data_IF_159804346133
#
_entry.id   IF_159804346133
#
_cell.length_a   1.000
_cell.length_b   1.000
_cell.length_c   1.000
_cell.angle_alpha   90.00
_cell.angle_beta   90.00
_cell.angle_gamma   90.00
#
_symmetry.space_group_name_H-M   'P 1'
#
loop_
_entity.id
_entity.type
_entity.pdbx_description
1 polymer ?
#
# COMPACT_ATOMS: atom_id res chain seq x y z
N UNK A 1 -3.23 -14.02 5.07
CA UNK A 1 -4.43 -12.92 5.75
C UNK A 1 -3.78 -11.49 6.47
N UNK A 2 -3.26 -10.80 5.74
CA UNK A 2 -3.11 -9.80 7.17
C UNK A 2 -4.33 -8.95 7.26
N UNK A 3 -4.85 -9.58 8.68
CA UNK A 3 -5.83 -8.78 9.12
C UNK A 3 -4.99 -8.00 10.08
N UNK A 4 -4.37 -6.39 9.95
CA UNK A 4 -4.22 -5.94 11.17
C UNK A 4 -5.37 -5.38 11.71
N UNK A 5 -5.47 -6.45 13.61
CA UNK A 5 -6.51 -5.59 14.33
C UNK A 5 -5.83 -4.58 15.13
N UNK A 6 -6.45 -3.29 14.83
CA UNK A 6 -6.13 -2.32 15.20
C UNK A 6 -6.98 -1.77 16.55
N UNK A 7 -6.56 -1.04 17.28
CA UNK A 7 -7.18 -0.96 18.62
C UNK A 7 -7.38 0.56 18.52
N UNK A 8 -7.76 1.02 17.58
CA UNK A 8 -8.31 2.64 17.96
C UNK A 8 -9.58 2.39 16.76
N UNK A 9 -10.34 3.37 17.31
CA UNK A 9 -11.85 3.45 16.48
C UNK A 9 -11.71 4.83 15.38
N UNK A 10 -10.60 5.63 15.47
CA UNK A 10 -10.65 6.19 14.49
C UNK A 10 -9.21 6.32 14.11
N UNK A 11 -8.86 6.11 12.57
CA UNK A 11 -7.80 6.30 11.98
C UNK A 11 -7.92 5.95 10.29
N UNK A 12 -6.68 5.86 9.64
CA UNK A 12 -6.99 5.25 8.42
C UNK A 12 -6.53 3.52 8.81
N UNK A 13 -7.86 3.09 8.03
CA UNK A 13 -8.45 1.67 8.15
C UNK A 13 -7.76 1.31 6.69
N UNK A 14 -6.66 0.21 7.09
CA UNK A 14 -5.99 -0.82 5.43
C UNK A 14 -6.49 -1.71 5.83
N UNK A 15 -7.08 -2.57 4.90
CA UNK A 15 -8.28 -3.96 4.53
C UNK A 15 -6.98 -4.36 3.56
N UNK A 16 -6.51 -5.69 3.73
CA UNK A 16 -6.36 -6.84 3.13
C UNK A 16 -6.85 -8.15 2.06
N UNK A 17 -7.03 -8.41 1.18
CA UNK A 17 -7.57 -9.79 1.34
C UNK A 17 -7.50 -10.21 -0.46
N UNK A 18 -7.00 -11.47 -0.72
CA UNK A 18 -7.35 -12.65 -1.94
C UNK A 18 -8.67 -11.90 -2.45
N UNK A 19 -8.73 -12.10 -3.85
CA UNK A 19 -10.11 -11.77 -4.46
C UNK A 19 -9.54 -12.36 -5.94
N UNK A 20 -10.32 -13.35 -6.51
CA UNK A 20 -10.47 -13.49 -7.67
C UNK A 20 -10.37 -13.03 -9.20
N UNK A 21 -10.00 -13.01 -9.80
CA UNK A 21 -9.98 -12.19 -11.06
C UNK A 21 -10.16 -13.37 -12.20
N UNK A 22 -11.72 -12.89 -12.39
CA UNK A 22 -12.51 -13.43 -13.45
C UNK A 22 -11.67 -13.63 -14.79
N UNK A 23 -11.19 -12.42 -14.81
CA UNK A 23 -10.63 -12.17 -16.63
C UNK A 23 -9.36 -13.31 -16.63
N UNK A 24 -8.45 -12.98 -15.97
CA UNK A 24 -7.14 -14.07 -15.89
C UNK A 24 -7.28 -15.01 -15.09
N UNK A 25 -8.50 -15.83 -14.91
CA UNK A 25 -8.49 -17.03 -14.00
C UNK A 25 -7.63 -16.97 -12.53
N UNK A 26 -6.93 -16.29 -11.78
CA UNK A 26 -6.16 -16.09 -11.11
C UNK A 26 -6.42 -15.43 -9.53
N UNK A 27 -5.69 -15.91 -8.42
CA UNK A 27 -6.17 -15.55 -7.18
C UNK A 27 -5.14 -14.17 -6.64
N UNK A 28 -5.72 -13.19 -6.77
CA UNK A 28 -4.78 -12.01 -7.00
C UNK A 28 -4.93 -11.40 -5.38
N UNK A 29 -4.22 -10.39 -4.85
CA UNK A 29 -4.38 -9.35 -3.43
C UNK A 29 -5.21 -8.25 -3.79
N UNK A 30 -6.00 -7.75 -3.28
CA UNK A 30 -7.42 -7.13 -2.93
C UNK A 30 -6.66 -6.04 -1.51
N UNK A 31 -6.06 -4.56 -1.80
CA UNK A 31 -6.00 -4.09 -1.15
C UNK A 31 -6.73 -2.60 -0.88
N UNK A 32 -7.51 -2.45 0.24
CA UNK A 32 -7.80 -0.95 0.57
C UNK A 32 -7.18 -0.56 1.33
N UNK A 33 -7.27 1.05 0.96
CA UNK A 33 -6.56 1.98 1.73
C UNK A 33 -7.04 3.36 2.05
N UNK A 34 -6.62 4.09 3.31
CA UNK A 34 -7.31 5.88 3.11
C UNK A 34 -6.18 6.47 2.60
N UNK A 35 -6.57 6.66 1.15
CA UNK A 35 -5.01 7.57 1.22
C UNK A 35 -5.36 9.25 1.12
N UNK A 36 -4.21 9.99 1.73
CA UNK A 36 -4.52 11.53 2.39
C UNK A 36 -3.86 12.53 1.13
N UNK A 37 -4.57 12.97 0.45
CA UNK A 37 -3.89 14.23 -0.45
C UNK A 37 -2.91 15.15 -0.27
N UNK A 38 -2.16 14.89 -0.02
CA UNK A 38 -0.90 15.74 0.31
C UNK A 38 0.23 16.09 -1.46
N UNK A 39 0.79 16.59 -1.67
CA UNK A 39 1.70 17.50 -2.54
C UNK A 39 2.32 16.17 -2.73
N UNK A 40 3.12 16.02 -2.32
CA UNK A 40 4.50 15.15 -2.07
C UNK A 40 4.05 13.46 -2.26
N UNK A 41 2.91 12.95 -1.95
CA UNK A 41 2.62 11.62 -1.73
C UNK A 41 1.93 11.19 -3.08
N UNK A 42 2.35 10.60 -3.70
CA UNK A 42 1.35 9.62 -4.56
C UNK A 42 0.90 8.89 -4.13
N UNK A 43 -0.84 8.52 -5.01
CA UNK A 43 -0.98 6.99 -4.57
C UNK A 43 -0.57 6.01 -4.76
N UNK A 44 -0.57 4.98 -3.90
CA UNK A 44 -0.13 4.23 -4.37
C UNK A 44 0.07 3.45 -5.14
N UNK A 45 -0.63 2.99 -5.93
CA UNK A 45 -1.24 2.71 -7.57
C UNK A 45 -0.56 3.29 -8.27
N UNK A 46 -0.28 5.24 -8.35
CA UNK A 46 0.82 5.59 -9.23
C UNK A 46 2.44 5.42 -8.48
N UNK A 47 2.34 5.18 -7.61
CA UNK A 47 3.89 4.88 -7.28
C UNK A 47 4.64 3.47 -8.07
N UNK A 48 3.90 2.14 -7.51
CA UNK A 48 4.14 0.79 -8.32
C UNK A 48 3.77 1.34 -9.92
N UNK A 49 3.46 2.12 -10.80
CA UNK A 49 3.20 2.17 -11.64
C UNK A 49 4.41 3.05 -12.43
N UNK A 50 4.75 4.07 -11.07
CA UNK A 50 6.30 4.78 -11.91
C UNK A 50 7.51 3.58 -11.27
N UNK A 51 7.46 2.87 -10.39
CA UNK A 51 8.70 2.10 -9.81
C UNK A 51 8.76 0.88 -11.11
N UNK A 52 7.41 -0.14 -11.78
CA UNK A 52 7.22 -0.39 -12.89
C UNK A 52 7.91 0.32 -14.14
N UNK A 53 8.00 1.72 -14.69
CA UNK A 53 8.30 2.41 -15.78
C UNK A 53 10.01 2.12 -15.70
N UNK A 54 10.37 2.20 -14.36
CA UNK A 54 12.29 2.33 -14.28
C UNK A 54 12.63 0.68 -13.71
N UNK A 55 11.56 -0.10 -14.21
CA UNK A 55 12.25 -1.30 -14.36
C UNK A 55 12.87 -1.89 -12.50
N UNK A 56 11.81 -1.39 -11.77
CA UNK A 56 12.77 -1.89 -10.53
C UNK A 56 12.72 -3.56 -10.23
N UNK A 57 13.31 -3.92 -9.59
CA UNK A 57 13.48 -5.21 -9.27
C UNK A 57 12.64 -5.72 -7.79
N UNK A 58 12.03 -7.11 -7.57
CA UNK A 58 11.50 -7.67 -6.57
C UNK A 58 10.21 -6.47 -5.69
N UNK A 59 9.75 -5.81 -6.46
CA UNK A 59 8.55 -5.90 -6.13
C UNK A 59 6.94 -6.42 -7.35
N UNK A 60 5.88 -6.52 -6.53
CA UNK A 60 4.55 -6.39 -7.16
C UNK A 60 4.09 -6.04 -8.35
N UNK A 61 3.76 -6.32 -9.33
CA UNK A 61 2.95 -5.80 -10.22
C UNK A 61 1.82 -5.61 -9.54
N UNK A 62 1.24 -4.09 -10.08
CA UNK A 62 0.19 -3.31 -9.79
C UNK A 62 -0.94 -3.94 -11.06
N UNK A 63 -2.16 -4.48 -10.99
CA UNK A 63 -3.05 -4.79 -11.73
C UNK A 63 -3.96 -3.79 -12.19
N UNK A 64 -4.65 -3.19 -11.55
CA UNK A 64 -5.60 -1.93 -11.29
C UNK A 64 -4.88 -1.08 -9.75
N UNK A 65 -6.10 -0.06 -10.31
CA UNK A 65 -6.03 1.27 -9.01
C UNK A 65 -6.81 1.92 -9.26
N UNK A 66 -7.45 2.25 -8.08
CA UNK A 66 -8.03 3.72 -8.46
C UNK A 66 -8.74 4.18 -7.11
N UNK A 67 -8.79 5.80 -7.29
CA UNK A 67 -9.41 6.32 -6.50
C UNK A 67 -10.88 6.46 -6.46
N UNK A 68 -11.42 5.76 -5.30
CA UNK A 68 -13.09 6.12 -4.93
C UNK A 68 -13.48 7.45 -5.07
N UNK A 69 -14.30 7.80 -6.39
CA UNK A 69 -14.55 9.24 -6.17
C UNK A 69 -15.96 9.74 -5.20
N UNK A 70 -15.17 10.91 -4.69
CA UNK A 70 -16.32 11.34 -3.45
C UNK A 70 -17.78 11.62 -3.21
N UNK A 71 -18.33 11.28 -5.20
CA UNK A 71 -19.93 10.96 -5.00
C UNK A 71 -20.23 10.08 -4.16
N UNK A 72 -19.49 8.84 -3.62
CA UNK A 72 -20.29 7.97 -3.24
C UNK A 72 -19.56 8.30 -1.58
N UNK A 73 -21.16 9.12 -0.99
CA UNK A 73 -21.01 9.44 0.18
C UNK A 73 -20.12 8.44 1.82
N UNK A 74 -20.10 7.20 1.37
CA UNK A 74 -19.05 6.34 2.03
C UNK A 74 -17.68 6.02 2.48
N UNK A 75 -17.18 6.97 1.13
CA UNK A 75 -15.66 6.71 0.73
C UNK A 75 -14.74 7.72 1.01
N UNK A 76 -15.42 9.08 1.88
CA UNK A 76 -14.92 9.84 2.15
C UNK A 76 -14.49 10.43 3.34
N UNK A 77 -13.80 10.91 3.93
CA UNK A 77 -14.11 11.50 5.47
C UNK A 77 -14.83 13.03 5.33
N UNK A 78 -15.84 12.40 6.16
CA UNK A 78 -16.73 13.20 6.84
C UNK A 78 -16.99 14.52 7.26
N UNK A 79 -15.42 14.33 8.05
CA UNK A 79 -15.70 15.28 9.20
C UNK A 79 -15.19 16.64 8.60
N UNK A 80 -14.96 16.73 6.88
CA UNK A 80 -14.51 18.11 6.57
C UNK A 80 -15.83 19.06 6.16
N UNK A 81 -17.23 18.12 6.18
CA UNK A 81 -18.33 18.77 6.10
C UNK A 81 -18.74 19.35 7.45
N UNK A 82 -18.27 19.51 8.47
CA UNK A 82 -18.09 19.99 9.44
C UNK A 82 -17.68 20.88 10.44
N UNK A 83 -16.44 21.03 8.86
CA UNK A 83 -15.25 22.41 9.49
C UNK A 83 -15.95 23.45 10.03
N UNK A 84 -16.74 24.10 9.56
CA UNK A 84 -17.51 25.51 9.99
C UNK A 84 -18.16 25.32 10.65
N UNK A 85 -18.77 23.95 11.62
CA UNK A 85 -19.94 24.14 12.54
C UNK A 85 -19.69 24.61 13.85
N UNK A 86 -20.44 25.34 14.28
CA UNK A 86 -20.15 26.58 15.69
C UNK A 86 -19.86 25.67 16.94
N UNK A 87 -19.97 24.37 16.92
CA UNK A 87 -19.14 23.48 17.84
C UNK A 87 -18.09 22.92 17.73
N UNK A 88 -17.49 23.71 16.01
CA UNK A 88 -15.99 22.79 15.76
C UNK A 88 -14.85 23.38 16.37
N UNK A 89 -14.38 23.02 17.24
CA UNK A 89 -12.91 23.88 17.40
C UNK A 89 -11.94 23.40 16.53
N UNK A 90 -11.51 24.15 15.28
CA UNK A 90 -10.48 23.46 14.49
C UNK A 90 -9.09 24.98 14.02
N UNK A 91 -8.52 25.33 14.05
CA UNK A 91 -7.56 26.00 14.24
C UNK A 91 -6.68 25.29 12.94
N UNK A 92 -6.05 24.38 12.29
CA UNK A 92 -5.57 23.85 11.31
C UNK A 92 -6.35 23.20 10.24
N UNK A 93 -5.63 22.82 9.04
CA UNK A 93 -5.87 22.69 7.69
C UNK A 93 -6.88 20.67 7.79
N UNK A 94 -7.87 20.71 8.22
CA UNK A 94 -8.11 19.00 7.69
C UNK A 94 -8.02 18.50 6.44
N UNK A 95 -7.28 17.12 6.31
CA UNK A 95 -6.49 16.51 5.64
C UNK A 95 -7.69 15.65 5.04
N UNK A 96 -8.32 15.59 3.95
CA UNK A 96 -8.96 14.71 3.02
C UNK A 96 -8.98 13.64 3.00
N UNK A 97 -9.15 12.42 3.44
CA UNK A 97 -8.92 10.64 3.22
C UNK A 97 -9.66 10.68 1.96
N UNK A 98 -9.36 9.97 1.00
CA UNK A 98 -10.35 9.37 0.16
C UNK A 98 -9.71 7.71 -0.24
N UNK A 99 -10.71 6.84 -0.03
CA UNK A 99 -10.59 5.53 -0.48
C UNK A 99 -10.24 5.08 -1.85
N UNK A 100 -8.64 4.45 -1.47
CA UNK A 100 -8.35 3.74 -2.32
C UNK A 100 -8.08 2.42 -2.93
N UNK A 101 -8.49 1.87 -3.91
CA UNK A 101 -8.60 0.66 -4.43
C UNK A 101 -7.30 0.00 -4.83
N UNK A 102 -6.43 -0.86 -4.74
CA UNK A 102 -5.27 -1.44 -5.06
C UNK A 102 -5.46 -3.37 -5.29
N UNK A 103 -5.07 -3.82 -6.83
CA UNK A 103 -4.87 -5.04 -6.66
C UNK A 103 -3.67 -5.01 -7.31
N UNK A 104 -2.52 -6.22 -6.28
CA UNK A 104 -1.65 -6.46 -6.52
C UNK A 104 -1.47 -7.97 -7.47
N UNK A 105 -0.24 -8.00 -8.61
CA UNK A 105 -0.41 -9.61 -8.70
C UNK A 105 -0.11 -11.13 -8.33
N UNK A 106 0.21 -10.35 -6.89
CA UNK A 106 1.08 -11.38 -5.69
C UNK A 106 0.13 -11.52 -4.72
N UNK A 107 -0.46 -13.14 -4.20
CA UNK A 107 -0.74 -13.26 -3.13
C UNK A 107 0.89 -14.16 -2.00
N UNK A 108 1.12 -13.26 -1.60
CA UNK A 108 2.61 -13.72 -0.99
C UNK A 108 2.17 -14.27 0.58
N UNK A 109 3.16 -14.68 0.85
CA UNK A 109 2.96 -15.26 2.53
C UNK A 109 3.95 -14.08 3.30
N UNK A 110 3.81 -14.32 4.64
CA UNK A 110 4.20 -12.94 5.46
C UNK A 110 5.61 -13.85 5.66
N UNK A 111 6.47 -12.44 5.83
CA UNK A 111 7.96 -12.91 6.01
C UNK A 111 8.49 -13.66 7.47
N UNK A 112 7.40 -13.86 7.98
CA UNK A 112 7.41 -14.70 9.73
C UNK A 112 6.93 -16.00 8.83
N UNK A 113 6.67 -16.69 7.77
CA UNK A 113 5.67 -17.63 7.47
C UNK A 113 7.68 -18.79 6.45
N UNK A 114 8.69 -18.17 7.10
CA UNK A 114 9.75 -18.60 6.39
C UNK A 114 10.05 -19.81 6.71
N UNK A 115 10.54 -21.04 5.52
CA UNK A 115 10.15 -22.03 5.86
C UNK A 115 12.10 -22.31 6.25
N UNK A 116 12.97 -21.74 6.32
CA UNK A 116 14.51 -21.46 6.61
C UNK A 116 15.03 -20.68 7.15
N UNK A 117 16.47 -19.92 8.06
CA UNK A 117 16.99 -18.96 8.01
C UNK A 117 17.58 -18.41 6.29
N UNK A 118 17.65 -19.64 5.59
CA UNK A 118 18.34 -19.02 4.13
C UNK A 118 17.18 -18.65 3.67
N UNK A 119 15.70 -19.14 3.69
CA UNK A 119 14.54 -18.63 2.75
C UNK A 119 14.20 -16.64 3.62
N UNK A 120 14.55 -16.73 4.61
CA UNK A 120 14.19 -15.11 5.61
C UNK A 120 15.26 -14.58 4.88
N UNK A 121 17.22 -15.11 5.40
CA UNK A 121 17.69 -13.77 4.94
C UNK A 121 17.76 -13.33 3.30
N UNK A 122 17.56 -14.73 2.23
CA UNK A 122 17.27 -14.50 1.10
C UNK A 122 16.17 -13.67 0.83
N UNK A 123 15.06 -13.59 1.42
CA UNK A 123 13.88 -12.66 1.33
C UNK A 123 14.14 -11.34 1.89
N UNK A 124 15.00 -11.09 2.97
CA UNK A 124 15.09 -9.83 3.40
C UNK A 124 16.09 -9.22 2.09
N UNK A 125 17.12 -9.87 1.59
CA UNK A 125 17.87 -9.53 0.98
C UNK A 125 17.48 -8.76 -0.16
N UNK A 126 16.61 -9.68 -0.99
CA UNK A 126 15.63 -9.12 -2.03
C UNK A 126 14.80 -7.75 -1.96
N UNK A 127 14.35 -7.62 -0.44
CA UNK A 127 13.62 -6.57 -0.38
C UNK A 127 14.21 -5.21 -0.36
N UNK A 128 15.55 -5.78 0.07
CA UNK A 128 16.72 -4.40 0.37
C UNK A 128 17.41 -4.04 -0.66
N UNK A 129 17.34 -5.08 -2.05
CA UNK A 129 17.30 -5.07 -3.41
C UNK A 129 16.59 -3.90 -4.10
N UNK A 130 15.27 -4.24 -3.51
CA UNK A 130 13.78 -3.72 -4.30
C UNK A 130 13.95 -2.31 -3.57
N UNK A 131 14.01 -1.97 -2.62
CA UNK A 131 14.40 -0.70 -1.79
C UNK A 131 15.89 0.28 -2.52
N UNK A 132 16.91 -0.61 -2.84
CA UNK A 132 17.98 0.16 -3.01
C UNK A 132 17.64 0.73 -4.98
N UNK A 133 17.20 -0.14 -5.22
CA UNK A 133 16.75 -0.22 -7.04
C UNK A 133 15.70 0.77 -7.11
N UNK A 134 14.55 0.97 -6.00
CA UNK A 134 13.89 2.39 -6.04
C UNK A 134 14.44 3.32 -5.65
N UNK A 135 15.16 3.59 -4.80
CA UNK A 135 16.14 4.74 -4.70
C UNK A 135 16.82 4.81 -6.18
N UNK A 136 17.72 4.56 -6.55
CA UNK A 136 18.71 4.24 -7.45
C UNK A 136 17.96 5.04 -8.94
N UNK A 137 16.33 3.93 -9.19
CA UNK A 137 16.43 3.72 -10.47
C UNK A 137 14.99 5.23 -10.52
N UNK A 138 14.26 5.23 -9.88
CA UNK A 138 13.26 5.99 -9.83
C UNK A 138 13.18 7.73 -8.41
N UNK A 139 13.89 7.31 -7.63
CA UNK A 139 14.25 8.65 -6.60
C UNK A 139 13.01 8.84 -5.54
N UNK A 140 12.76 7.21 -5.23
CA UNK A 140 11.57 6.85 -4.11
C UNK A 140 12.01 6.58 -3.40
N UNK A 141 11.51 6.52 -2.02
CA UNK A 141 11.96 5.99 -0.75
C UNK A 141 10.87 5.52 -0.08
N UNK A 142 10.84 4.46 0.35
CA UNK A 142 9.79 3.52 0.90
C UNK A 142 8.52 3.98 2.17
N UNK A 143 9.98 4.34 3.35
CA UNK A 143 9.80 4.92 4.99
C UNK A 143 8.92 3.62 5.58
N UNK A 144 8.81 2.82 5.00
CA UNK A 144 8.43 1.22 5.93
C UNK A 144 8.93 0.12 5.55
N UNK A 145 10.37 -0.16 5.80
CA UNK A 145 10.90 -0.87 5.52
C UNK A 145 10.43 -1.58 6.65
N UNK A 146 9.65 -2.72 6.96
CA UNK A 146 9.59 -3.46 8.18
C UNK A 146 8.88 -4.99 7.75
N UNK A 147 8.87 -5.78 8.89
CA UNK A 147 8.85 -7.48 8.46
C UNK A 147 7.14 -7.65 7.75
N UNK A 148 6.40 -6.54 8.06
CA UNK A 148 4.89 -6.69 7.61
C UNK A 148 4.87 -6.35 6.18
N UNK A 149 5.95 -5.75 5.65
CA UNK A 149 5.88 -5.13 4.40
C UNK A 149 6.64 -6.11 3.09
N UNK A 150 7.47 -6.90 4.12
CA UNK A 150 7.99 -8.33 2.95
C UNK A 150 7.16 -9.25 2.86
N UNK A 151 6.93 -9.58 1.82
CA UNK A 151 6.41 -11.30 1.52
C UNK A 151 7.09 -11.93 0.75
N UNK A 152 6.86 -13.53 1.11
CA UNK A 152 7.12 -14.18 0.09
C UNK A 152 6.40 -14.45 -0.65
N UNK A 153 6.99 -15.11 -2.44
CA UNK A 153 6.26 -16.01 -2.96
C UNK A 153 7.55 -16.10 -3.83
N UNK A 154 6.93 -17.93 -4.29
CA UNK A 154 7.68 -18.41 -4.71
C UNK A 154 9.39 -18.39 -4.35
N UNK A 155 9.70 -18.31 -3.22
CA UNK A 155 10.65 -18.32 -2.64
C UNK A 155 11.75 -16.99 -2.97
N UNK A 156 10.81 -16.48 -3.09
CA UNK A 156 12.08 -15.05 -3.42
C UNK A 156 11.06 -14.16 -2.66
N UNK A 157 12.01 -12.65 -2.23
CA UNK A 157 11.48 -11.68 -1.40
C UNK A 157 10.55 -10.33 -1.96
N UNK A 158 9.53 -10.30 -2.11
CA UNK A 158 8.93 -8.34 -2.55
C UNK A 158 8.58 -7.28 -1.28
N UNK A 159 8.94 -6.70 -1.66
CA UNK A 159 8.41 -5.45 -0.82
C UNK A 159 7.11 -4.77 -1.74
N UNK A 160 6.17 -4.61 -0.47
CA UNK A 160 5.10 -3.96 -0.67
C UNK A 160 5.00 -2.74 0.22
N UNK A 161 3.43 -2.35 0.06
CA UNK A 161 2.63 -1.30 0.99
C UNK A 161 4.02 0.36 0.85
N UNK A 162 3.51 0.75 -0.21
CA UNK A 162 3.89 2.35 -0.69
C UNK A 162 2.82 3.30 -0.58
N UNK A 163 2.04 2.81 0.46
CA UNK A 163 1.69 4.12 0.84
C UNK A 163 2.28 5.49 1.53
N UNK A 164 3.65 5.24 1.96
CA UNK A 164 4.25 5.79 2.83
C UNK A 164 5.39 6.56 1.55
N UNK A 165 5.42 6.27 0.33
CA UNK A 165 6.60 6.10 -0.29
C UNK A 165 6.79 7.75 -0.84
N UNK A 166 7.61 8.58 -0.95
CA UNK A 166 7.82 9.83 -1.52
C UNK A 166 8.71 9.89 -2.26
N UNK A 167 9.23 10.90 -2.98
CA UNK A 167 9.89 11.27 -4.09
C UNK A 167 11.29 11.82 -3.46
#
# INVERSE_FOLDING_TARGET
PVVTKHHSPVGCWTRTCPAFDLVNKKVVMFKDSWWVSLPDVLPEGETYKLLMSHKVSNITSCIAYHNVPPSIPQQSTQTAKFRCAKWASFQSPLTLHTLHHLVLNIVGKKLTDFKSSCQLTLSVRDALIAHKDTFERAQVLHHDLSVGNIVIYKGKGYLIDWDLAKL
#
